data_IF_352049959344
#
_entry.id   IF_352049959344
#
_cell.length_a   1.000
_cell.length_b   1.000
_cell.length_c   1.000
_cell.angle_alpha   90.00
_cell.angle_beta   90.00
_cell.angle_gamma   90.00
#
_symmetry.space_group_name_H-M   'P 1'
#
loop_
_entity.id
_entity.type
_entity.pdbx_description
1 polymer ?
#
# COMPACT_ATOMS: atom_id res chain seq x y z
N UNK A 1 -15.30 -12.97 -19.20
CA UNK A 1 -13.69 -11.96 -18.77
C UNK A 1 -13.84 -11.00 -19.26
N UNK A 2 -13.94 -10.14 -18.27
CA UNK A 2 -14.16 -8.42 -18.78
C UNK A 2 -12.70 -7.38 -18.35
N UNK A 3 -12.32 -7.50 -19.76
CA UNK A 3 -10.82 -6.71 -19.09
C UNK A 3 -10.72 -5.71 -18.43
N UNK A 4 -10.65 -5.39 -17.28
CA UNK A 4 -10.25 -4.57 -16.11
C UNK A 4 -9.83 -3.79 -17.05
N UNK A 5 -10.53 -1.90 -17.41
CA UNK A 5 -10.02 -1.28 -18.37
C UNK A 5 -8.54 -0.47 -17.47
N UNK A 6 -7.55 -0.13 -17.99
CA UNK A 6 -6.10 0.71 -17.69
C UNK A 6 -6.34 2.11 -16.81
N UNK A 7 -5.65 2.22 -15.49
CA UNK A 7 -6.01 2.91 -14.49
C UNK A 7 -5.99 4.57 -15.26
N UNK A 8 -6.62 5.17 -15.09
CA UNK A 8 -6.81 6.42 -15.32
C UNK A 8 -5.80 7.44 -14.51
N UNK A 9 -5.74 8.93 -15.27
CA UNK A 9 -4.09 9.31 -14.89
C UNK A 9 -3.95 9.55 -13.53
N UNK A 10 -5.23 10.08 -12.74
CA UNK A 10 -5.45 10.12 -11.68
C UNK A 10 -5.53 9.09 -10.76
N UNK A 11 -5.99 7.67 -11.05
CA UNK A 11 -5.26 6.81 -10.41
C UNK A 11 -4.11 6.34 -10.46
N UNK A 12 -3.50 6.37 -11.55
CA UNK A 12 -2.10 6.14 -11.42
C UNK A 12 -1.34 6.94 -10.41
N UNK A 13 -1.54 7.80 -10.63
CA UNK A 13 -1.14 9.19 -9.39
C UNK A 13 -1.45 8.45 -7.95
N UNK A 14 -2.63 8.29 -7.45
CA UNK A 14 -3.23 8.13 -6.46
C UNK A 14 -2.15 6.87 -6.08
N UNK A 15 -1.98 6.14 -6.82
CA UNK A 15 -1.28 4.54 -6.69
C UNK A 15 0.42 4.69 -6.31
N UNK A 16 0.60 5.94 -7.15
CA UNK A 16 2.12 6.51 -7.26
C UNK A 16 2.25 7.14 -6.08
N UNK A 17 1.15 7.69 -5.25
CA UNK A 17 1.34 8.49 -4.09
C UNK A 17 1.40 7.43 -2.69
N UNK A 18 0.72 6.79 -2.75
CA UNK A 18 0.14 5.69 -1.57
C UNK A 18 1.72 5.27 -1.46
N UNK A 19 2.31 4.26 -2.84
CA UNK A 19 3.83 4.07 -2.82
C UNK A 19 4.67 5.30 -2.05
N UNK A 20 4.47 5.72 -2.63
CA UNK A 20 6.18 6.82 -1.98
C UNK A 20 6.05 7.17 -0.65
N UNK A 21 4.30 7.22 -0.21
CA UNK A 21 4.44 7.74 1.33
C UNK A 21 4.81 6.12 2.37
N UNK A 22 4.41 5.23 1.72
CA UNK A 22 4.34 4.06 2.31
C UNK A 22 5.75 3.77 2.25
N UNK A 23 6.72 4.25 0.81
CA UNK A 23 8.17 3.82 0.92
C UNK A 23 8.95 4.96 2.28
N UNK A 24 8.39 5.96 2.27
CA UNK A 24 8.54 7.18 3.10
C UNK A 24 8.69 6.51 4.79
N UNK A 25 7.09 6.36 5.20
CA UNK A 25 6.65 5.80 6.38
C UNK A 25 7.73 4.71 7.08
N UNK A 26 8.11 3.51 5.92
CA UNK A 26 8.66 2.20 6.24
C UNK A 26 10.03 2.60 6.39
N UNK A 27 10.70 3.75 5.81
CA UNK A 27 11.95 3.63 5.33
C UNK A 27 12.39 2.69 4.65
N UNK A 28 11.55 2.15 3.20
CA UNK A 28 12.13 1.49 2.01
C UNK A 28 12.94 2.08 1.08
N UNK A 29 13.00 3.55 0.82
CA UNK A 29 13.23 4.40 -0.32
C UNK A 29 14.59 4.25 -1.01
N UNK A 30 15.35 3.76 -0.34
CA UNK A 30 16.53 3.21 -0.37
C UNK A 30 16.63 1.74 -1.16
N UNK A 31 15.23 0.88 -1.02
CA UNK A 31 15.47 -1.24 -1.39
C UNK A 31 14.31 -0.75 -2.64
N UNK A 32 15.09 -0.48 -3.65
CA UNK A 32 14.33 -0.70 -4.80
C UNK A 32 13.36 -2.10 -5.32
N UNK A 33 13.70 -3.23 -4.40
CA UNK A 33 13.37 -4.68 -4.28
C UNK A 33 11.92 -4.29 -3.68
N UNK A 34 12.18 -4.07 -2.24
CA UNK A 34 10.47 -3.57 -1.35
C UNK A 34 9.50 -2.36 -2.02
N UNK A 35 10.07 -1.41 -2.66
CA UNK A 35 9.22 -0.86 -3.72
C UNK A 35 8.63 -1.16 -4.77
N UNK A 36 9.25 -2.36 -5.28
CA UNK A 36 8.74 -3.40 -6.55
C UNK A 36 7.70 -3.98 -5.97
N UNK A 37 7.83 -4.43 -4.75
CA UNK A 37 6.75 -5.49 -3.75
C UNK A 37 5.82 -4.44 -3.83
N UNK A 38 6.19 -3.41 -2.72
CA UNK A 38 4.77 -2.36 -2.50
C UNK A 38 4.09 -2.05 -3.96
N UNK A 39 4.43 -1.59 -4.55
CA UNK A 39 3.65 -1.66 -6.12
C UNK A 39 2.84 -2.26 -6.16
N UNK A 40 3.52 -3.62 -6.47
CA UNK A 40 2.49 -4.91 -7.17
C UNK A 40 1.69 -4.83 -5.67
N UNK A 41 1.68 -4.92 -3.95
CA UNK A 41 0.58 -4.81 -3.71
C UNK A 41 -0.03 -3.58 -3.74
N UNK A 42 0.34 -2.49 -3.53
CA UNK A 42 -0.89 -1.77 -3.95
C UNK A 42 -1.90 -1.53 -5.78
N UNK A 43 -0.90 -2.04 -6.70
CA UNK A 43 -1.95 -2.71 -7.30
C UNK A 43 -2.67 -3.07 -7.58
N UNK A 44 -2.68 -4.36 -6.82
CA UNK A 44 -3.62 -5.83 -6.19
C UNK A 44 -4.75 -5.20 -5.62
N UNK A 45 -4.45 -3.83 -4.04
CA UNK A 45 -5.29 -3.76 -3.23
C UNK A 45 -6.32 -2.41 -4.34
N UNK A 46 -5.73 -1.55 -5.64
CA UNK A 46 -6.41 -1.22 -5.97
C UNK A 46 -7.23 -1.88 -7.18
N UNK A 47 -7.16 -3.28 -7.51
CA UNK A 47 -7.67 -4.17 -8.38
C UNK A 47 -8.82 -4.47 -7.49
N UNK A 48 -8.78 -4.69 -6.52
CA UNK A 48 -9.64 -5.49 -5.92
C UNK A 48 -11.02 -4.39 -4.87
N UNK A 49 -10.31 -3.08 -5.70
CA UNK A 49 -11.87 -2.09 -5.76
C UNK A 49 -11.52 -0.85 -4.63
N UNK A 50 -10.18 -1.18 -3.89
CA UNK A 50 -9.94 0.26 -2.86
C UNK A 50 -9.70 1.07 -3.96
N UNK A 51 -10.21 2.29 -3.67
CA UNK A 51 -9.87 3.40 -4.67
C UNK A 51 -9.50 4.69 -3.89
N UNK A 52 -9.44 4.67 -2.62
CA UNK A 52 -9.43 6.16 -1.83
C UNK A 52 -7.40 5.84 -1.53
N UNK A 53 -7.03 7.02 -1.18
CA UNK A 53 -5.52 6.99 -0.72
C UNK A 53 -5.86 6.02 0.55
N UNK A 54 -6.66 6.37 1.87
CA UNK A 54 -6.51 6.02 3.50
C UNK A 54 -6.68 4.49 3.24
N UNK A 55 -7.47 3.94 2.50
CA UNK A 55 -7.86 2.53 2.07
C UNK A 55 -6.90 1.61 1.50
N UNK A 56 -6.28 2.28 0.19
CA UNK A 56 -5.03 1.74 0.18
C UNK A 56 -3.78 1.91 0.81
N UNK A 57 -3.33 2.80 1.60
CA UNK A 57 -2.24 2.71 2.68
C UNK A 57 -2.55 1.62 4.02
N UNK A 58 -3.75 2.08 4.58
CA UNK A 58 -4.58 0.90 5.86
C UNK A 58 -4.33 -0.20 4.73
N UNK A 59 -5.14 -0.38 4.17
CA UNK A 59 -4.79 -2.26 3.66
C UNK A 59 -3.37 -2.74 3.45
N UNK A 60 -2.42 -1.81 2.54
CA UNK A 60 -1.12 -2.07 2.41
C UNK A 60 0.19 -2.19 3.61
N UNK A 61 -0.37 -1.45 5.04
CA UNK A 61 0.19 -1.17 5.96
C UNK A 61 -0.14 -2.72 6.35
N UNK A 62 -1.24 -3.12 6.81
CA UNK A 62 -2.06 -4.20 7.34
C UNK A 62 -1.39 -5.48 6.00
N UNK A 63 -1.09 -5.45 4.93
CA UNK A 63 -0.78 -6.44 4.40
C UNK A 63 0.71 -6.72 4.29
N UNK A 64 1.71 -5.43 5.01
CA UNK A 64 2.90 -5.54 4.82
C UNK A 64 3.41 -6.32 6.12
N UNK A 65 2.41 -6.94 6.75
CA UNK A 65 2.53 -7.59 8.11
C UNK A 65 3.19 -6.41 9.08
N UNK A 66 3.30 -5.12 8.55
CA UNK A 66 3.85 -3.93 9.49
C UNK A 66 2.28 -3.95 11.03
N UNK A 67 2.70 -4.00 12.51
CA UNK A 67 1.86 -3.39 13.55
C UNK A 67 1.39 -1.70 12.72
N UNK A 68 0.42 -1.41 12.85
CA UNK A 68 -0.15 -0.17 13.45
C UNK A 68 0.43 0.18 14.40
N UNK A 69 1.40 0.64 14.71
CA UNK A 69 1.95 0.87 15.63
C UNK A 69 1.00 2.07 16.42
N UNK A 70 0.25 2.04 16.53
CA UNK A 70 -1.01 3.13 17.79
C UNK A 70 -1.64 1.12 18.34
N UNK A 71 -1.27 0.80 19.18
CA UNK A 71 -1.93 0.10 20.85
C UNK A 71 -1.67 -1.63 20.17
N UNK A 72 -0.80 -1.97 20.85
CA UNK A 72 -0.34 -3.53 21.49
C UNK A 72 0.83 -2.84 22.49
N UNK A 73 0.48 -2.31 23.39
CA UNK A 73 1.15 -2.52 24.57
C UNK A 73 0.36 -3.08 25.66
N UNK A 74 0.89 -4.46 25.85
CA UNK A 74 0.27 -5.34 27.31
C UNK A 74 -0.13 -6.74 27.26
N UNK A 75 0.70 -7.38 28.13
CA UNK A 75 0.64 -8.61 28.09
C UNK A 75 1.61 -10.14 27.14
N UNK A 76 2.41 -10.97 27.80
CA UNK A 76 3.06 -11.35 29.00
C UNK A 76 3.60 -12.45 28.97
N UNK A 77 4.67 -12.72 28.63
CA UNK A 77 5.23 -14.31 29.32
C UNK A 77 6.93 -13.91 29.92
#
# INVERSE_FOLDING_TARGET
MTARPLPSKDEARLCANVVRNLARDLSLADDPAAIGKLTVLVARLFNSGLRTREELMSAAMKSAGMPSSAIAATADH
#
